data_IF_734289071170
#
_entry.id   IF_734289071170
#
_cell.length_a   1.000
_cell.length_b   1.000
_cell.length_c   1.000
_cell.angle_alpha   90.00
_cell.angle_beta   90.00
_cell.angle_gamma   90.00
#
_symmetry.space_group_name_H-M   'P 1'
#
loop_
_entity.id
_entity.type
_entity.pdbx_description
1 polymer ?
#
# COMPACT_ATOMS: atom_id res chain seq x y z
N UNK A 1 -38.43 16.57 44.17
CA UNK A 1 -37.36 17.65 44.24
C UNK A 1 -35.94 16.91 44.69
N UNK A 2 -34.84 17.52 44.13
CA UNK A 2 -33.50 16.61 44.68
C UNK A 2 -33.30 15.35 44.06
N UNK A 3 -32.04 14.74 43.73
CA UNK A 3 -30.88 15.37 43.09
C UNK A 3 -30.34 14.79 41.89
N UNK A 4 -29.85 15.52 41.04
CA UNK A 4 -29.41 15.40 40.00
C UNK A 4 -27.90 15.61 40.40
N UNK A 5 -26.64 14.34 39.91
CA UNK A 5 -25.66 14.97 39.62
C UNK A 5 -24.67 13.73 39.34
N UNK A 6 -23.93 13.95 38.03
CA UNK A 6 -22.13 13.54 37.92
C UNK A 6 -22.08 12.13 37.01
N UNK A 7 -21.80 12.18 35.76
CA UNK A 7 -21.35 11.58 35.01
C UNK A 7 -21.04 12.41 33.93
N UNK A 8 -19.83 13.00 34.05
CA UNK A 8 -18.81 14.10 33.38
C UNK A 8 -17.55 14.28 33.60
N UNK A 9 -17.14 13.10 33.61
CA UNK A 9 -15.40 13.00 34.03
C UNK A 9 -14.65 11.85 33.29
N UNK A 10 -15.44 11.30 32.51
CA UNK A 10 -14.37 10.47 31.74
C UNK A 10 -13.75 10.74 30.45
N UNK A 11 -14.96 11.16 29.52
CA UNK A 11 -14.36 12.25 28.24
C UNK A 11 -13.48 13.57 28.29
N UNK A 12 -13.43 14.06 29.51
CA UNK A 12 -12.59 14.98 29.78
C UNK A 12 -11.08 14.55 29.79
N UNK A 13 -10.68 13.78 30.76
CA UNK A 13 -9.17 13.10 31.15
C UNK A 13 -8.68 12.15 29.24
N UNK A 14 -9.93 12.04 28.76
CA UNK A 14 -9.09 10.99 27.30
C UNK A 14 -8.88 12.28 26.62
N UNK A 15 -9.29 13.41 26.36
CA UNK A 15 -9.17 14.49 25.71
C UNK A 15 -8.20 15.18 26.11
N UNK A 16 -7.50 15.12 27.12
CA UNK A 16 -6.65 15.66 27.60
C UNK A 16 -5.30 14.96 27.71
N UNK A 17 -5.75 13.65 27.53
CA UNK A 17 -4.08 12.66 27.09
C UNK A 17 -4.09 12.83 25.67
N UNK A 18 -5.47 12.90 24.53
CA UNK A 18 -5.06 13.34 23.40
C UNK A 18 -4.65 14.10 23.30
N UNK A 19 -4.80 15.25 23.57
CA UNK A 19 -4.55 16.60 23.05
C UNK A 19 -3.00 17.00 24.00
N UNK A 20 -2.21 16.22 25.33
CA UNK A 20 -1.38 15.82 25.32
C UNK A 20 -0.35 15.41 24.38
N UNK A 21 -0.83 13.74 24.04
CA UNK A 21 -0.08 13.42 22.86
C UNK A 21 -0.01 14.02 21.60
N UNK A 22 -0.97 14.84 21.40
CA UNK A 22 -0.55 15.65 19.68
C UNK A 22 0.21 16.75 19.99
N UNK A 23 0.51 17.22 21.44
CA UNK A 23 1.34 18.46 21.49
C UNK A 23 2.27 17.39 21.45
N UNK A 24 2.59 16.86 22.37
CA UNK A 24 4.66 15.97 22.34
C UNK A 24 4.72 15.75 21.40
N UNK A 25 3.77 14.92 20.43
CA UNK A 25 4.01 14.68 18.67
C UNK A 25 4.68 16.05 17.57
N UNK A 26 4.07 17.17 18.18
CA UNK A 26 3.87 18.44 17.31
C UNK A 26 5.46 18.96 17.92
N UNK A 27 5.71 18.75 19.20
CA UNK A 27 7.04 19.14 19.76
C UNK A 27 8.32 18.28 19.24
N UNK A 28 7.80 16.80 18.89
CA UNK A 28 9.00 16.13 18.88
C UNK A 28 9.08 16.51 17.04
N UNK A 29 8.59 16.98 16.33
CA UNK A 29 8.39 16.95 14.98
C UNK A 29 9.22 18.40 15.00
N UNK A 30 9.03 19.07 15.79
CA UNK A 30 9.72 20.46 15.61
C UNK A 30 11.06 20.66 16.28
N UNK A 31 11.55 19.61 17.53
CA UNK A 31 12.75 19.22 17.56
C UNK A 31 13.58 18.34 16.79
N UNK A 32 12.86 17.44 15.44
CA UNK A 32 13.35 16.84 14.50
C UNK A 32 13.68 17.66 13.35
N UNK A 33 12.96 18.80 13.38
CA UNK A 33 13.24 20.12 12.24
C UNK A 33 14.79 20.92 12.66
N UNK A 34 14.26 21.41 13.88
CA UNK A 34 15.44 21.88 14.17
C UNK A 34 16.82 21.88 15.18
N UNK A 35 17.11 19.91 14.60
CA UNK A 35 18.32 19.17 14.92
C UNK A 35 18.95 19.68 14.13
N UNK A 36 20.12 20.59 14.92
CA UNK A 36 21.20 21.28 14.25
C UNK A 36 22.11 19.81 14.62
N UNK A 37 23.05 19.44 13.47
CA UNK A 37 23.78 18.33 13.83
C UNK A 37 24.85 18.84 15.03
N UNK A 38 25.44 18.14 15.78
CA UNK A 38 26.82 18.43 16.22
C UNK A 38 28.06 18.37 15.06
N UNK A 39 28.95 18.82 15.46
CA UNK A 39 29.89 18.46 14.50
C UNK A 39 30.76 17.30 13.90
N UNK A 40 30.69 16.49 15.20
CA UNK A 40 30.64 15.12 15.65
C UNK A 40 29.82 14.23 13.97
N UNK A 41 28.58 14.87 14.39
CA UNK A 41 27.56 14.29 13.62
C UNK A 41 27.64 14.26 12.45
N UNK A 42 27.91 15.55 12.03
CA UNK A 42 28.34 15.93 10.47
C UNK A 42 29.72 15.31 10.02
N UNK A 43 30.47 15.46 10.80
CA UNK A 43 31.56 14.25 10.26
C UNK A 43 31.31 12.82 10.03
N UNK A 44 30.51 12.11 11.04
CA UNK A 44 29.92 10.39 10.72
C UNK A 44 28.89 10.68 9.41
N UNK A 45 27.92 11.45 8.99
CA UNK A 45 27.54 11.41 8.07
C UNK A 45 28.21 11.72 6.80
N UNK A 46 29.17 12.94 7.22
CA UNK A 46 30.30 13.17 5.64
C UNK A 46 30.37 11.59 5.36
N UNK A 47 31.42 11.33 6.18
CA UNK A 47 32.13 9.93 6.50
C UNK A 47 31.21 8.86 5.94
N UNK A 48 29.83 8.45 6.19
CA UNK A 48 29.05 7.52 5.53
C UNK A 48 28.60 7.65 4.35
N UNK A 49 28.21 9.07 3.98
CA UNK A 49 28.14 8.87 2.26
C UNK A 49 29.40 8.95 1.66
N UNK A 50 30.65 9.58 1.91
CA UNK A 50 31.76 8.88 1.25
C UNK A 50 31.46 6.76 0.99
N UNK A 51 31.30 6.51 1.71
CA UNK A 51 31.12 5.01 1.87
C UNK A 51 29.82 4.55 0.78
N UNK A 52 28.81 5.32 0.93
CA UNK A 52 28.04 4.85 -0.40
C UNK A 52 28.28 5.52 -1.55
N UNK A 53 28.55 6.50 -1.62
CA UNK A 53 29.31 7.16 -3.08
C UNK A 53 30.53 6.02 -3.90
N UNK A 54 31.12 5.00 -2.62
CA UNK A 54 32.36 3.96 -3.08
C UNK A 54 31.41 3.25 -3.83
N UNK A 55 30.43 2.87 -2.83
CA UNK A 55 29.47 1.38 -3.04
C UNK A 55 28.58 1.98 -4.06
N UNK A 56 28.26 3.07 -4.90
CA UNK A 56 27.58 3.20 -6.18
C UNK A 56 28.98 3.11 -7.48
N UNK A 57 29.72 3.44 -6.58
CA UNK A 57 30.85 3.25 -7.80
C UNK A 57 31.22 1.60 -8.37
N UNK A 58 31.96 1.00 -7.35
CA UNK A 58 31.66 -0.38 -7.23
C UNK A 58 30.32 -0.76 -8.07
N UNK A 59 28.78 -0.90 -7.93
CA UNK A 59 28.29 -1.34 -7.91
C UNK A 59 27.51 -1.02 -9.53
N UNK A 60 28.18 0.07 -10.05
CA UNK A 60 28.03 0.64 -11.33
C UNK A 60 29.25 -0.25 -12.19
N UNK A 61 30.23 -0.55 -11.85
CA UNK A 61 31.29 -1.30 -12.11
C UNK A 61 30.74 -2.67 -12.23
N UNK A 62 30.27 -3.21 -11.28
CA UNK A 62 29.66 -4.72 -11.55
C UNK A 62 28.22 -4.88 -12.67
N UNK A 63 27.39 -3.80 -12.52
CA UNK A 63 26.45 -3.92 -13.28
C UNK A 63 26.46 -3.52 -14.77
N UNK A 64 27.92 -3.14 -15.24
CA UNK A 64 28.55 -2.86 -16.56
C UNK A 64 29.38 -3.73 -16.90
N UNK A 65 29.50 -5.25 -15.81
CA UNK A 65 30.60 -6.05 -15.80
C UNK A 65 29.92 -7.38 -16.69
N UNK A 66 30.08 -7.92 -18.14
CA UNK A 66 29.09 -8.59 -18.84
C UNK A 66 29.10 -10.30 -18.65
N UNK A 67 30.65 -10.08 -18.15
CA UNK A 67 31.19 -11.55 -17.46
C UNK A 67 30.46 -12.40 -16.35
N UNK A 68 29.55 -10.97 -15.08
CA UNK A 68 28.61 -11.58 -14.16
C UNK A 68 27.22 -12.03 -14.64
N UNK A 69 26.43 -12.56 -14.33
CA UNK A 69 25.38 -13.22 -14.33
C UNK A 69 24.23 -12.09 -14.19
N UNK A 70 23.24 -12.02 -15.11
CA UNK A 70 22.10 -11.57 -15.26
C UNK A 70 21.44 -11.10 -13.57
N UNK A 71 21.77 -12.06 -12.70
CA UNK A 71 21.18 -11.94 -11.23
C UNK A 71 22.67 -10.91 -10.62
N UNK A 72 23.73 -11.57 -10.81
CA UNK A 72 24.73 -10.32 -10.03
C UNK A 72 24.68 -9.13 -10.64
N UNK A 73 24.44 -8.84 -11.86
CA UNK A 73 23.98 -7.30 -12.45
C UNK A 73 22.94 -6.55 -11.75
N UNK A 74 21.74 -7.54 -11.96
CA UNK A 74 20.82 -6.95 -10.90
C UNK A 74 20.83 -6.21 -9.91
N UNK A 75 21.67 -7.81 -8.62
CA UNK A 75 21.90 -7.05 -7.80
C UNK A 75 22.49 -5.59 -7.47
N UNK A 76 23.36 -5.66 -8.39
CA UNK A 76 25.09 -4.67 -8.24
C UNK A 76 23.66 -3.38 -8.90
N UNK A 77 22.77 -3.32 -9.69
CA UNK A 77 22.02 -2.53 -9.80
C UNK A 77 20.98 -1.85 -8.45
N UNK A 78 20.23 -2.93 -7.68
CA UNK A 78 20.18 -2.64 -6.58
C UNK A 78 20.61 -1.99 -5.45
N UNK A 79 22.23 -2.91 -5.12
CA UNK A 79 23.28 -1.70 -4.61
C UNK A 79 23.41 -0.13 -5.17
N UNK A 80 23.56 -0.08 -6.36
CA UNK A 80 23.54 1.41 -6.69
C UNK A 80 22.60 2.35 -6.54
N UNK A 81 21.09 1.64 -6.76
CA UNK A 81 20.21 2.65 -6.35
C UNK A 81 20.06 3.09 -4.74
N UNK A 82 20.44 1.63 -3.93
CA UNK A 82 20.11 2.00 -2.43
C UNK A 82 21.86 2.87 -1.92
N UNK A 83 22.96 2.83 -2.75
CA UNK A 83 23.79 4.16 -2.16
C UNK A 83 23.23 5.28 -3.08
N UNK A 84 22.49 5.18 -4.45
CA UNK A 84 22.68 6.66 -4.90
C UNK A 84 21.56 7.29 -3.59
N UNK A 85 20.63 6.43 -3.02
CA UNK A 85 19.51 7.07 -2.32
C UNK A 85 20.30 7.68 -0.97
N UNK A 86 21.07 6.59 -0.05
CA UNK A 86 21.66 7.17 1.31
C UNK A 86 23.03 7.81 1.27
N UNK A 87 23.63 8.22 -0.39
CA UNK A 87 24.59 9.33 -0.64
C UNK A 87 23.91 10.49 -0.30
N UNK A 88 22.34 10.85 -0.71
CA UNK A 88 21.75 12.11 -0.79
C UNK A 88 20.96 11.98 0.46
N UNK A 89 20.77 11.48 1.27
CA UNK A 89 19.83 11.21 2.59
C UNK A 89 19.17 12.86 3.25
N UNK A 90 20.39 13.40 3.28
CA UNK A 90 20.33 15.02 3.61
C UNK A 90 19.50 15.70 2.06
N UNK A 91 19.43 15.54 1.04
CA UNK A 91 18.88 16.25 -0.14
C UNK A 91 18.39 15.16 -1.23
N UNK A 92 17.59 14.73 -0.66
CA UNK A 92 16.68 13.67 -1.29
C UNK A 92 16.40 13.93 -2.94
N UNK A 93 16.00 15.05 -2.99
CA UNK A 93 15.81 15.62 -4.76
C UNK A 93 17.24 14.87 -5.59
N UNK A 94 18.24 14.96 -5.03
CA UNK A 94 19.56 15.04 -6.14
C UNK A 94 19.67 13.31 -6.24
N UNK A 95 18.71 12.41 -5.85
CA UNK A 95 18.38 11.28 -5.83
C UNK A 95 18.06 10.65 -7.16
N UNK A 96 16.92 11.89 -7.46
CA UNK A 96 15.81 11.04 -8.51
C UNK A 96 16.05 11.31 -9.63
N UNK A 97 17.01 11.79 -10.02
CA UNK A 97 17.65 11.78 -11.76
C UNK A 97 18.41 10.64 -12.35
N UNK A 98 20.02 10.45 -10.99
CA UNK A 98 20.67 9.58 -10.59
C UNK A 98 19.73 7.88 -11.08
N UNK A 99 18.56 7.51 -9.57
CA UNK A 99 17.88 6.40 -9.98
C UNK A 99 16.78 6.62 -11.39
N UNK A 100 16.60 7.40 -11.53
CA UNK A 100 15.90 7.13 -12.96
C UNK A 100 16.57 6.62 -13.83
N UNK A 101 18.19 6.94 -13.75
CA UNK A 101 18.83 6.35 -15.01
C UNK A 101 19.27 4.80 -15.23
N UNK A 102 19.28 4.72 -13.37
CA UNK A 102 19.18 3.34 -13.09
C UNK A 102 18.40 2.20 -13.59
N UNK A 103 16.87 3.15 -13.37
CA UNK A 103 15.81 2.26 -13.71
C UNK A 103 15.53 2.24 -15.40
N UNK A 104 16.30 3.31 -15.60
CA UNK A 104 16.20 3.02 -17.33
C UNK A 104 17.25 1.70 -17.77
N UNK A 105 18.48 2.05 -17.85
CA UNK A 105 19.41 1.12 -17.61
C UNK A 105 19.14 -0.33 -17.16
N UNK A 106 18.69 -0.80 -16.33
CA UNK A 106 18.02 -1.70 -15.71
C UNK A 106 16.58 -2.67 -16.43
N UNK A 107 15.67 -1.75 -16.84
CA UNK A 107 14.98 -2.14 -17.91
C UNK A 107 15.23 -2.46 -18.86
N UNK A 108 16.46 -1.65 -19.40
CA UNK A 108 16.97 -2.40 -20.74
C UNK A 108 17.79 -3.16 -20.88
N UNK A 109 17.90 -3.79 -19.92
CA UNK A 109 18.71 -5.45 -19.86
C UNK A 109 17.49 -6.38 -20.92
N UNK A 110 18.43 -7.35 -21.86
CA UNK A 110 17.64 -7.87 -22.71
C UNK A 110 17.21 -9.29 -21.73
N UNK A 111 17.71 -9.69 -20.89
CA UNK A 111 17.38 -10.30 -19.84
C UNK A 111 15.90 -9.93 -19.16
N UNK A 112 15.45 -8.70 -18.86
CA UNK A 112 14.57 -8.17 -18.26
C UNK A 112 13.53 -8.33 -18.99
N UNK A 113 13.68 -7.55 -20.44
CA UNK A 113 12.70 -7.83 -21.16
C UNK A 113 12.11 -9.27 -21.60
N UNK A 114 13.44 -10.08 -21.99
CA UNK A 114 12.71 -11.53 -22.36
C UNK A 114 11.89 -11.83 -21.54
N UNK A 115 12.64 -11.75 -20.03
CA UNK A 115 11.43 -12.24 -18.79
C UNK A 115 10.14 -11.83 -18.95
N UNK A 116 9.47 -10.91 -19.07
CA UNK A 116 8.78 -10.47 -18.93
C UNK A 116 7.49 -10.64 -20.08
N UNK A 117 8.54 -10.55 -21.93
CA UNK A 117 8.01 -10.68 -23.12
C UNK A 117 7.25 -12.29 -22.67
N UNK A 118 7.97 -13.34 -21.78
CA UNK A 118 7.44 -14.81 -22.22
C UNK A 118 6.59 -15.21 -20.87
N UNK A 119 6.59 -14.20 -19.94
CA UNK A 119 5.22 -14.84 -18.99
C UNK A 119 3.93 -13.72 -19.57
N UNK A 120 3.92 -12.87 -20.12
CA UNK A 120 2.95 -11.79 -20.44
C UNK A 120 2.39 -12.67 -21.45
N UNK A 121 3.27 -13.41 -22.57
CA UNK A 121 2.44 -14.56 -23.66
C UNK A 121 1.52 -15.43 -22.66
N UNK A 122 0.05 -15.27 -23.24
CA UNK A 122 -0.97 -16.31 -23.15
C UNK A 122 -0.89 -17.27 -24.10
N UNK A 123 -0.04 -18.81 -23.65
CA UNK A 123 -0.29 -20.05 -24.74
C UNK A 123 1.12 -20.86 -24.28
N UNK A 124 0.86 -22.41 -23.68
CA UNK A 124 2.12 -22.90 -24.35
C UNK A 124 2.31 -23.41 -25.55
N UNK A 125 3.42 -22.28 -25.87
CA UNK A 125 4.58 -22.81 -26.81
C UNK A 125 5.82 -22.16 -26.48
N UNK A 126 6.82 -22.94 -25.44
CA UNK A 126 8.17 -22.61 -24.92
C UNK A 126 8.81 -22.77 -26.02
N UNK A 127 9.38 -21.24 -25.85
CA UNK A 127 10.94 -21.48 -26.45
C UNK A 127 11.97 -21.47 -25.69
N UNK A 128 12.45 -22.36 -25.91
CA UNK A 128 13.65 -22.65 -24.92
C UNK A 128 14.60 -22.20 -25.20
N UNK A 129 15.24 -21.87 -23.85
CA UNK A 129 16.90 -21.40 -23.28
C UNK A 129 16.95 -20.14 -23.37
N UNK A 130 16.65 -19.58 -21.79
CA UNK A 130 17.81 -18.98 -20.94
C UNK A 130 17.99 -19.48 -19.46
N UNK A 131 16.16 -18.91 -18.76
CA UNK A 131 15.82 -19.24 -17.60
C UNK A 131 15.02 -20.10 -17.24
N UNK A 132 14.43 -21.11 -16.51
CA UNK A 132 13.47 -22.27 -16.00
C UNK A 132 12.23 -20.54 -15.09
N UNK A 133 11.46 -21.43 -15.33
CA UNK A 133 9.86 -20.40 -14.80
C UNK A 133 10.04 -19.74 -13.70
N UNK A 134 10.77 -20.01 -12.78
CA UNK A 134 11.11 -19.48 -11.22
C UNK A 134 11.88 -18.50 -11.51
N UNK A 135 13.12 -18.65 -12.15
CA UNK A 135 14.51 -17.76 -12.38
C UNK A 135 13.67 -16.78 -13.06
N UNK A 136 12.78 -16.35 -14.18
CA UNK A 136 11.73 -15.44 -14.72
C UNK A 136 11.38 -14.49 -13.28
N UNK A 137 10.43 -15.31 -12.86
CA UNK A 137 9.88 -14.62 -11.77
C UNK A 137 10.43 -13.90 -10.60
N UNK A 138 11.90 -14.64 -10.66
CA UNK A 138 12.91 -13.57 -9.90
C UNK A 138 13.46 -12.54 -10.18
N UNK A 139 13.92 -12.64 -11.17
CA UNK A 139 14.18 -11.11 -12.26
C UNK A 139 13.41 -10.28 -12.25
N UNK A 140 11.92 -10.77 -12.79
CA UNK A 140 10.94 -9.69 -12.47
C UNK A 140 10.35 -9.00 -11.10
N UNK A 141 10.42 -9.70 -9.94
CA UNK A 141 9.64 -9.35 -9.08
C UNK A 141 11.36 -8.37 -8.39
N UNK A 142 12.74 -8.86 -8.24
CA UNK A 142 14.23 -8.21 -8.03
C UNK A 142 13.86 -6.74 -9.16
N UNK A 143 13.61 -6.80 -10.09
CA UNK A 143 13.70 -5.59 -10.82
C UNK A 143 12.42 -4.76 -10.42
N UNK A 144 11.47 -5.09 -9.97
CA UNK A 144 10.33 -4.62 -9.50
C UNK A 144 10.59 -3.94 -8.37
N UNK A 145 11.48 -4.83 -7.19
CA UNK A 145 11.15 -4.29 -6.13
C UNK A 145 12.20 -2.75 -6.17
N UNK A 146 13.32 -2.87 -7.27
CA UNK A 146 14.28 -2.00 -7.70
C UNK A 146 13.86 -0.67 -8.15
N UNK A 147 12.82 -0.67 -8.98
CA UNK A 147 11.66 -0.23 -9.56
C UNK A 147 10.63 0.78 -8.45
N UNK A 148 10.36 0.10 -7.43
CA UNK A 148 9.57 0.46 -6.38
C UNK A 148 10.40 1.08 -5.73
N UNK A 149 11.61 0.93 -5.09
CA UNK A 149 12.25 1.84 -4.04
C UNK A 149 12.96 3.22 -5.11
N UNK A 150 12.86 3.06 -5.95
CA UNK A 150 13.03 4.36 -7.31
C UNK A 150 12.16 5.45 -7.29
N UNK A 151 11.04 4.73 -7.07
CA UNK A 151 9.65 5.35 -7.35
C UNK A 151 9.20 6.14 -6.13
N UNK A 152 9.69 5.87 -4.72
CA UNK A 152 9.17 5.85 -3.59
C UNK A 152 10.10 6.74 -2.75
N UNK A 153 11.16 7.41 -3.58
CA UNK A 153 12.18 8.52 -3.57
C UNK A 153 11.59 9.75 -4.30
N UNK A 154 11.49 9.03 -5.55
CA UNK A 154 10.17 10.12 -6.50
C UNK A 154 9.06 11.10 -5.92
N UNK A 155 8.35 10.01 -4.68
CA UNK A 155 7.33 10.76 -4.99
C UNK A 155 7.64 11.75 -3.39
N UNK A 156 8.20 11.05 -2.66
CA UNK A 156 9.19 11.58 -1.22
C UNK A 156 9.46 13.30 -1.68
N UNK A 157 9.66 13.58 -3.00
CA UNK A 157 10.37 14.38 -3.17
C UNK A 157 9.39 15.52 -4.22
N UNK A 158 8.69 14.95 -4.99
CA UNK A 158 7.84 15.40 -5.84
C UNK A 158 6.45 16.18 -5.43
N UNK A 159 6.21 16.53 -3.88
CA UNK A 159 5.07 16.79 -3.58
C UNK A 159 4.39 17.82 -4.01
N UNK A 160 4.57 18.79 -5.12
CA UNK A 160 4.29 19.67 -5.42
C UNK A 160 4.20 19.96 -7.34
N UNK A 161 4.59 18.81 -8.09
CA UNK A 161 4.54 18.47 -9.02
C UNK A 161 3.65 17.69 -9.78
N UNK A 162 3.14 17.32 -11.21
CA UNK A 162 2.31 15.80 -11.42
C UNK A 162 3.52 14.98 -11.92
N UNK A 163 3.62 13.68 -11.53
CA UNK A 163 4.29 13.13 -11.33
C UNK A 163 5.36 12.44 -12.69
N UNK A 164 6.19 12.39 -12.92
CA UNK A 164 7.19 12.04 -14.38
C UNK A 164 6.99 10.95 -14.83
N UNK A 165 6.44 10.92 -15.99
CA UNK A 165 5.99 9.54 -16.59
C UNK A 165 7.06 8.54 -16.21
N UNK A 166 6.62 7.24 -15.52
CA UNK A 166 7.43 6.14 -14.93
C UNK A 166 8.12 5.61 -15.99
N UNK A 167 9.56 4.86 -16.56
CA UNK A 167 9.89 4.23 -17.09
C UNK A 167 9.30 3.23 -17.58
N UNK A 168 8.74 2.95 -18.72
CA UNK A 168 7.65 1.60 -19.00
C UNK A 168 8.49 0.76 -19.73
N UNK A 169 8.60 -0.65 -19.68
CA UNK A 169 9.51 -1.48 -20.24
C UNK A 169 9.05 -2.27 -22.27
N UNK A 170 9.50 -1.61 -22.89
CA UNK A 170 8.91 -2.14 -24.38
C UNK A 170 9.62 -3.76 -24.72
N UNK A 171 8.63 -4.03 -24.46
CA UNK A 171 8.45 -5.94 -24.50
C UNK A 171 8.70 -6.07 -26.17
N UNK A 172 8.50 -5.47 -27.09
CA UNK A 172 8.60 -5.75 -28.14
C UNK A 172 7.35 -5.61 -29.09
N UNK A 173 6.65 -5.92 -28.04
CA UNK A 173 4.88 -5.71 -28.53
C UNK A 173 4.33 -5.29 -27.87
N UNK A 174 4.40 -4.63 -26.33
CA UNK A 174 3.77 -3.59 -25.68
C UNK A 174 4.89 -3.09 -24.92
N UNK A 175 4.17 -1.88 -24.23
CA UNK A 175 5.13 -1.83 -23.41
C UNK A 175 4.08 -1.36 -21.87
N UNK A 176 5.27 -2.07 -20.98
CA UNK A 176 4.09 -3.04 -19.49
C UNK A 176 5.02 -1.49 -18.35
N UNK A 177 3.78 -0.95 -17.55
CA UNK A 177 4.18 -0.35 -16.66
C UNK A 177 4.58 -1.22 -15.24
N UNK A 178 6.05 -1.97 -15.37
CA UNK A 178 5.93 -2.51 -14.17
C UNK A 178 5.82 -2.66 -12.25
N UNK A 179 5.42 -1.93 -12.60
CA UNK A 179 4.48 -1.04 -10.62
C UNK A 179 3.28 -1.31 -11.32
N UNK A 180 2.27 -1.18 -12.15
CA UNK A 180 0.85 -1.50 -12.14
C UNK A 180 0.63 -2.19 -13.15
N UNK A 181 0.67 -3.05 -13.69
CA UNK A 181 0.69 -4.40 -14.79
C UNK A 181 0.63 -5.37 -13.74
N UNK A 182 -0.95 -5.56 -13.68
CA UNK A 182 -1.40 -6.61 -12.61
C UNK A 182 -1.03 -7.87 -12.64
N UNK A 183 -0.17 -8.32 -14.47
CA UNK A 183 0.08 -9.97 -14.64
C UNK A 183 1.36 -9.84 -13.55
N UNK A 184 2.41 -8.93 -13.32
CA UNK A 184 3.38 -8.59 -12.83
C UNK A 184 3.06 -8.98 -11.09
N UNK A 185 1.70 -7.83 -11.17
CA UNK A 185 1.30 -8.19 -9.25
C UNK A 185 0.99 -9.37 -8.99
N UNK A 186 0.53 -10.68 -10.33
CA UNK A 186 0.48 -11.59 -9.75
C UNK A 186 1.41 -12.59 -9.90
N UNK A 187 2.61 -12.17 -10.07
CA UNK A 187 3.98 -12.85 -10.11
C UNK A 187 4.29 -12.38 -8.88
N UNK A 188 4.38 -11.21 -8.03
CA UNK A 188 4.92 -10.44 -6.35
C UNK A 188 3.72 -11.48 -5.98
N UNK A 189 2.68 -11.35 -5.73
CA UNK A 189 1.97 -11.87 -4.59
C UNK A 189 2.37 -13.74 -4.51
N UNK A 190 3.03 -13.94 -5.20
CA UNK A 190 3.61 -15.87 -5.79
C UNK A 190 4.63 -15.27 -4.47
N UNK A 191 5.42 -14.44 -4.88
CA UNK A 191 7.15 -14.54 -3.72
C UNK A 191 6.43 -13.47 -2.68
N UNK A 192 5.12 -13.25 -1.76
CA UNK A 192 5.07 -12.27 -1.18
C UNK A 192 5.62 -11.47 -1.29
N UNK A 193 5.45 -10.35 -2.24
CA UNK A 193 6.23 -8.90 -2.37
C UNK A 193 5.25 -8.17 -3.29
N UNK A 194 4.21 -8.35 -2.71
CA UNK A 194 2.66 -7.42 -2.93
C UNK A 194 2.96 -6.21 -3.09
N UNK A 195 3.90 -5.46 -2.21
CA UNK A 195 4.49 -4.37 -1.65
C UNK A 195 5.00 -3.53 -2.64
N UNK A 196 5.85 -4.12 -3.89
CA UNK A 196 6.00 -3.66 -4.64
C UNK A 196 5.52 -3.26 -6.04
N UNK A 197 4.40 -3.36 -6.03
CA UNK A 197 3.57 -3.23 -6.68
C UNK A 197 2.40 -1.75 -6.77
N UNK A 198 2.42 -1.25 -7.43
CA UNK A 198 1.60 0.00 -6.91
C UNK A 198 -0.07 -0.52 -7.74
N UNK A 199 -0.21 -1.16 -8.18
CA UNK A 199 -1.48 -1.63 -8.52
C UNK A 199 -1.86 -2.69 -7.43
N UNK A 200 -3.05 -2.15 -6.51
CA UNK A 200 -3.62 -3.52 -5.64
C UNK A 200 -4.79 -4.23 -6.01
N UNK A 201 -5.09 -5.08 -6.27
CA UNK A 201 -5.72 -6.05 -6.88
C UNK A 201 -6.55 -7.03 -5.76
N UNK A 202 -7.53 -6.42 -5.05
CA UNK A 202 -8.42 -7.03 -3.93
C UNK A 202 -9.07 -7.75 -4.29
N UNK A 203 -9.11 -9.40 -4.13
CA UNK A 203 -9.97 -10.85 -4.15
C UNK A 203 -9.95 -11.20 -5.77
N UNK A 204 -8.74 -11.01 -6.35
CA UNK A 204 -8.14 -11.47 -7.72
C UNK A 204 -7.70 -12.90 -7.36
N UNK A 205 -7.83 -13.35 -6.28
CA UNK A 205 -7.24 -15.53 -6.31
C UNK A 205 -7.93 -16.47 -6.59
N UNK A 206 -9.23 -16.03 -7.41
CA UNK A 206 -9.34 -16.86 -8.40
C UNK A 206 -10.83 -17.64 -8.25
N UNK A 207 -11.26 -17.12 -7.21
CA UNK A 207 -13.77 -17.63 -7.18
C UNK A 207 -13.94 -15.76 -7.34
N UNK A 208 -14.60 -16.24 -8.47
CA UNK A 208 -15.88 -14.82 -8.72
C UNK A 208 -16.11 -14.39 -7.47
N UNK A 209 -16.87 -15.16 -6.56
CA UNK A 209 -17.40 -14.40 -5.54
C UNK A 209 -16.42 -13.51 -4.55
N UNK A 210 -15.10 -13.81 -4.60
CA UNK A 210 -13.72 -13.40 -3.89
C UNK A 210 -13.75 -11.49 -4.52
N UNK A 211 -14.04 -11.70 -5.90
CA UNK A 211 -13.57 -10.18 -6.61
C UNK A 211 -14.71 -9.21 -6.32
N UNK A 212 -14.34 -7.71 -6.20
CA UNK A 212 -14.95 -6.71 -6.02
C UNK A 212 -15.97 -6.34 -7.42
N UNK A 213 -17.36 -6.40 -7.08
CA UNK A 213 -17.92 -6.10 -8.22
C UNK A 213 -18.15 -4.55 -8.06
N UNK A 214 -18.62 -3.99 -7.39
CA UNK A 214 -18.67 -2.30 -7.25
C UNK A 214 -18.74 -1.96 -5.70
N UNK A 215 -17.19 -1.64 -5.27
CA UNK A 215 -17.38 -1.47 -3.83
C UNK A 215 -17.46 -0.02 -4.15
N UNK A 216 -18.07 0.51 -2.82
CA UNK A 216 -18.66 1.65 -2.68
C UNK A 216 -17.76 2.71 -1.17
N UNK A 217 -17.10 1.71 -0.43
CA UNK A 217 -16.20 2.49 0.62
C UNK A 217 -15.33 1.24 0.98
N UNK A 218 -14.36 1.75 2.11
CA UNK A 218 -12.97 1.31 1.91
C UNK A 218 -12.53 1.44 3.32
N UNK A 219 -12.19 1.01 4.26
CA UNK A 219 -11.51 1.46 5.90
C UNK A 219 -10.26 0.49 6.13
N UNK A 220 -9.63 0.84 7.13
CA UNK A 220 -8.00 -0.27 7.20
C UNK A 220 -8.00 -0.68 8.91
N UNK A 221 -8.41 -1.43 9.24
CA UNK A 221 -8.08 -1.74 10.81
C UNK A 221 -6.33 -1.83 10.99
N UNK A 222 -6.16 -1.61 12.61
CA UNK A 222 -4.14 -1.48 12.94
C UNK A 222 -3.82 -2.48 12.51
N UNK A 223 -4.55 -3.72 12.21
CA UNK A 223 -3.89 -4.94 11.49
C UNK A 223 -3.37 -4.92 10.03
N UNK A 224 -4.12 -3.64 9.62
CA UNK A 224 -3.50 -3.32 7.74
C UNK A 224 -4.14 -4.04 6.96
N UNK A 225 -5.31 -5.13 7.35
CA UNK A 225 -6.54 -5.49 6.60
C UNK A 225 -7.39 -4.35 6.05
N UNK A 226 -8.12 -4.60 4.72
CA UNK A 226 -8.87 -3.86 3.93
C UNK A 226 -10.11 -4.55 4.39
N UNK A 227 -11.05 -3.29 4.65
CA UNK A 227 -12.91 -3.58 4.75
C UNK A 227 -13.33 -3.21 3.44
N UNK A 228 -13.72 -3.98 2.87
CA UNK A 228 -14.73 -2.78 1.87
C UNK A 228 -16.06 -3.31 1.44
N UNK A 229 -16.82 -2.09 1.28
CA UNK A 229 -18.31 -2.52 1.18
C UNK A 229 -18.47 -2.28 -0.63
N UNK A 230 -19.54 -3.36 -0.67
CA UNK A 230 -19.17 -3.91 -2.08
C UNK A 230 -20.88 -3.69 -2.03
N UNK A 231 -21.53 -3.24 -4.15
CA UNK A 231 -22.56 -3.00 -3.78
C UNK A 231 -23.98 -4.17 -3.82
N UNK A 232 -23.92 -5.30 -2.96
CA UNK A 232 -24.68 -6.29 -2.58
C UNK A 232 -24.56 -6.61 -1.36
N UNK A 233 -24.30 -5.27 -0.86
CA UNK A 233 -24.55 -4.94 0.82
C UNK A 233 -23.34 -6.35 1.68
N UNK A 234 -22.60 -6.47 0.93
CA UNK A 234 -21.60 -7.52 1.63
C UNK A 234 -20.29 -6.49 1.91
N UNK A 235 -19.97 -6.45 3.35
CA UNK A 235 -18.85 -6.47 3.57
C UNK A 235 -17.68 -7.40 3.85
N UNK A 236 -16.27 -6.97 2.36
CA UNK A 236 -15.06 -7.84 2.37
C UNK A 236 -14.12 -7.05 3.39
N UNK A 237 -13.35 -8.63 3.38
CA UNK A 237 -11.90 -7.93 4.11
C UNK A 237 -10.77 -8.89 3.62
N UNK A 238 -10.13 -8.09 3.10
CA UNK A 238 -8.45 -8.31 2.78
C UNK A 238 -7.89 -8.42 3.59
N UNK A 239 -6.80 -9.31 3.50
CA UNK A 239 -5.44 -8.93 3.88
C UNK A 239 -4.70 -8.13 3.52
N UNK A 240 -3.62 -7.41 4.53
CA UNK A 240 -2.90 -5.88 3.44
C UNK A 240 -1.86 -6.70 2.26
N UNK A 241 -2.01 -8.46 1.61
CA UNK A 241 -1.72 -8.99 0.30
C UNK A 241 -2.82 -8.76 -0.83
N UNK A 242 -3.99 -8.43 -0.02
CA UNK A 242 -5.27 -8.47 -1.15
C UNK A 242 -5.74 -9.43 -1.19
N UNK A 243 -5.12 -10.58 -0.55
CA UNK A 243 -6.16 -12.09 -0.30
C UNK A 243 -7.23 -12.30 0.49
N UNK A 244 -8.57 -12.52 -0.32
CA UNK A 244 -9.63 -12.44 0.35
C UNK A 244 -9.43 -13.09 1.89
N UNK A 245 -10.25 -12.71 2.94
CA UNK A 245 -10.33 -13.01 4.16
C UNK A 245 -11.56 -14.16 4.42
N UNK A 246 -12.62 -12.91 4.45
CA UNK A 246 -13.71 -13.46 4.82
C UNK A 246 -15.03 -12.14 4.67
N UNK A 247 -16.48 -12.69 4.45
CA UNK A 247 -17.40 -11.42 3.89
C UNK A 247 -18.51 -11.67 5.22
N UNK A 248 -18.93 -10.58 5.31
CA UNK A 248 -20.54 -10.25 5.76
C UNK A 248 -21.64 -9.91 5.35
N UNK A 249 -22.69 -10.11 5.17
CA UNK A 249 -23.54 -9.46 4.74
C UNK A 249 -24.20 -8.46 5.69
N UNK A 250 -24.61 -7.05 5.10
CA UNK A 250 -25.62 -6.06 6.31
C UNK A 250 -26.57 -7.04 6.48
N UNK A 251 -26.94 -7.28 8.09
CA UNK A 251 -28.31 -7.46 8.31
C UNK A 251 -29.28 -6.90 7.75
N UNK A 252 -30.57 -7.24 8.06
CA UNK A 252 -32.39 -6.40 7.21
C UNK A 252 -31.99 -5.52 8.56
N UNK A 253 -32.43 -4.29 8.37
CA UNK A 253 -32.39 -3.63 9.23
C UNK A 253 -33.65 -2.81 9.63
N UNK A 254 -34.51 -3.45 10.46
CA UNK A 254 -35.44 -3.54 11.17
C UNK A 254 -36.09 -2.27 11.87
N UNK A 255 -37.10 -1.01 11.64
CA UNK A 255 -37.35 -0.23 12.64
C UNK A 255 -38.13 -0.92 13.99
N UNK A 256 -38.47 0.45 14.24
CA UNK A 256 -39.34 0.19 15.94
C UNK A 256 -40.63 -0.57 15.26
N UNK A 257 -41.40 0.01 14.32
CA UNK A 257 -42.42 -0.95 13.65
C UNK A 257 -42.34 -2.31 13.01
N UNK A 258 -41.31 -2.57 13.06
CA UNK A 258 -41.21 -4.04 12.50
C UNK A 258 -40.68 -4.16 11.16
N UNK A 259 -40.67 -2.83 10.41
CA UNK A 259 -40.62 -2.32 9.20
C UNK A 259 -39.04 -2.63 8.75
N UNK A 260 -38.97 -3.27 7.80
CA UNK A 260 -37.76 -3.68 7.06
C UNK A 260 -37.49 -2.02 6.12
N UNK A 261 -36.06 -1.56 6.64
CA UNK A 261 -35.45 -0.31 6.08
C UNK A 261 -35.33 -0.62 4.63
N UNK A 262 -35.26 0.21 3.67
CA UNK A 262 -34.89 0.15 2.39
C UNK A 262 -34.21 0.91 2.53
N UNK A 263 -32.79 0.37 2.25
CA UNK A 263 -31.22 0.88 2.08
C UNK A 263 -30.82 1.20 0.68
N UNK A 264 -30.57 2.78 0.75
CA UNK A 264 -29.31 2.73 -0.54
C UNK A 264 -28.04 2.18 -0.71
N UNK A 265 -27.84 1.02 -1.62
CA UNK A 265 -27.00 0.38 -1.61
C UNK A 265 -25.26 1.18 -1.95
N UNK A 266 -26.04 2.43 -2.83
CA UNK A 266 -24.86 3.26 -3.25
C UNK A 266 -24.16 4.48 -1.85
N UNK A 267 -24.76 3.87 -1.15
CA UNK A 267 -24.32 5.19 -0.07
C UNK A 267 -23.94 4.04 1.24
N UNK A 268 -23.16 3.47 1.47
CA UNK A 268 -22.11 2.78 2.60
C UNK A 268 -21.18 3.00 2.71
N UNK A 269 -20.65 4.21 4.19
CA UNK A 269 -19.59 4.62 3.97
C UNK A 269 -18.81 3.24 5.51
N UNK A 270 -17.82 3.25 5.80
CA UNK A 270 -17.17 2.17 6.49
C UNK A 270 -16.50 3.10 7.27
N UNK A 271 -16.09 2.80 8.61
CA UNK A 271 -14.77 3.16 9.40
C UNK A 271 -14.66 2.39 10.09
N UNK A 272 -13.10 2.52 11.08
CA UNK A 272 -12.70 1.77 11.94
C UNK A 272 -12.30 2.81 13.31
N UNK A 273 -12.79 2.22 14.26
CA UNK A 273 -12.50 2.81 15.58
C UNK A 273 -10.52 1.74 15.90
N UNK A 274 -9.89 2.32 17.11
CA UNK A 274 -8.85 2.20 17.67
C UNK A 274 -8.73 0.42 18.13
N UNK A 275 -9.83 0.13 18.40
CA UNK A 275 -9.91 -1.51 18.60
C UNK A 275 -10.36 -2.10 17.87
N UNK A 276 -10.43 -1.38 16.42
CA UNK A 276 -10.67 -2.45 15.22
C UNK A 276 -12.54 -3.10 15.14
N UNK A 277 -13.52 -1.96 15.59
CA UNK A 277 -14.34 -2.08 15.55
C UNK A 277 -14.99 -1.56 13.71
N UNK A 278 -15.84 -2.10 13.00
CA UNK A 278 -15.97 -1.49 12.43
C UNK A 278 -17.54 -0.76 12.24
N UNK A 279 -17.45 0.57 11.64
CA UNK A 279 -18.83 1.12 11.51
C UNK A 279 -19.34 1.24 10.21
N UNK A 280 -20.69 1.16 9.93
CA UNK A 280 -20.97 1.17 8.78
C UNK A 280 -22.39 2.47 9.26
N UNK A 281 -22.15 3.27 8.38
CA UNK A 281 -23.10 4.15 7.96
C UNK A 281 -23.88 4.17 6.46
N UNK A 282 -24.88 4.08 6.55
CA UNK A 282 -25.93 3.67 5.82
C UNK A 282 -27.25 5.00 5.39
N UNK A 283 -27.30 4.67 4.42
CA UNK A 283 -28.56 5.90 3.69
C UNK A 283 -29.66 5.22 3.46
N UNK A 284 -30.61 5.79 4.14
CA UNK A 284 -32.20 4.73 3.87
C UNK A 284 -32.82 5.41 2.29
N UNK A 285 -33.23 5.02 1.96
CA UNK A 285 -33.98 5.52 0.41
C UNK A 285 -35.60 6.37 1.01
N UNK A 286 -36.11 6.17 2.01
CA UNK A 286 -37.18 7.14 2.19
C UNK A 286 -37.65 8.21 2.53
N UNK A 287 -36.47 8.74 3.14
CA UNK A 287 -36.05 10.29 3.92
C UNK A 287 -34.77 10.77 3.80
N UNK A 288 -34.51 11.66 4.09
CA UNK A 288 -33.34 12.78 3.94
C UNK A 288 -32.59 12.30 5.36
N UNK A 289 -33.12 11.48 5.87
CA UNK A 289 -32.23 10.84 7.55
C UNK A 289 -30.93 9.79 7.63
N UNK A 290 -30.15 10.00 8.13
CA UNK A 290 -29.06 9.44 7.82
C UNK A 290 -29.43 8.48 9.37
N UNK A 291 -29.02 6.97 9.02
CA UNK A 291 -28.62 6.15 10.04
C UNK A 291 -27.54 5.53 10.34
N UNK A 292 -26.69 5.52 11.55
CA UNK A 292 -25.07 4.42 11.86
C UNK A 292 -25.55 3.56 12.21
N UNK A 293 -24.82 2.46 11.97
CA UNK A 293 -24.76 1.24 12.79
C UNK A 293 -23.32 0.88 12.97
N UNK A 294 -23.15 0.49 14.32
CA UNK A 294 -21.93 -0.31 14.62
C UNK A 294 -21.84 -1.55 14.92
N UNK A 295 -20.68 -2.15 14.24
CA UNK A 295 -20.79 -3.42 14.20
C UNK A 295 -19.40 -3.47 15.46
N UNK A 296 -19.61 -3.35 16.85
CA UNK A 296 -18.56 -3.49 17.93
C UNK A 296 -18.24 -5.23 17.86
N UNK A 297 -17.14 -6.13 17.33
CA UNK A 297 -16.65 -6.76 17.52
C UNK A 297 -15.76 -6.79 17.12
N UNK A 298 -14.27 -7.66 17.76
CA UNK A 298 -13.27 -7.86 17.39
C UNK A 298 -12.95 -9.07 16.29
N UNK A 299 -12.06 -9.28 15.59
CA UNK A 299 -12.26 -10.62 14.70
C UNK A 299 -12.67 -12.09 14.96
N UNK A 300 -12.61 -12.15 15.98
CA UNK A 300 -11.97 -13.84 16.73
C UNK A 300 -13.54 -14.46 17.10
N UNK A 301 -14.53 -14.03 17.11
CA UNK A 301 -15.93 -14.61 17.40
C UNK A 301 -17.35 -14.69 16.92
N UNK A 302 -17.82 -15.77 16.38
CA UNK A 302 -19.03 -16.19 15.66
C UNK A 302 -20.60 -15.53 16.92
N UNK A 303 -21.47 -15.20 16.48
CA UNK A 303 -22.74 -14.75 16.97
C UNK A 303 -23.37 -13.31 17.16
N UNK A 304 -23.19 -12.49 16.76
CA UNK A 304 -23.66 -11.12 16.70
C UNK A 304 -24.98 -10.87 16.65
N UNK A 305 -25.63 -10.01 17.57
CA UNK A 305 -27.13 -9.39 17.90
C UNK A 305 -25.81 -7.74 17.67
N UNK A 306 -26.59 -7.01 16.81
CA UNK A 306 -26.82 -5.45 15.98
C UNK A 306 -27.66 -4.59 16.73
N UNK A 307 -26.55 -3.25 17.10
CA UNK A 307 -27.05 -2.56 17.79
C UNK A 307 -27.42 -1.45 16.40
N UNK A 308 -28.59 -0.64 16.36
CA UNK A 308 -28.71 0.17 15.25
C UNK A 308 -29.10 1.71 16.13
N UNK A 309 -28.41 2.88 15.97
CA UNK A 309 -28.89 4.32 16.75
C UNK A 309 -29.25 4.57 15.98
N UNK A 310 -30.46 5.31 15.73
CA UNK A 310 -30.57 6.72 15.23
C UNK A 310 -29.88 7.52 15.64
N UNK A 311 -29.37 8.58 14.95
CA UNK A 311 -29.06 9.80 15.16
C UNK A 311 -30.22 10.82 14.60
N UNK A 312 -30.92 11.46 15.72
CA UNK A 312 -31.73 12.70 15.03
C UNK A 312 -31.53 14.20 15.27
N UNK A 313 -31.01 14.72 13.89
CA UNK A 313 -30.17 16.03 13.95
C UNK A 313 -31.55 16.77 14.60
#
# INVERSE_FOLDING_TARGET
MKHLKRQGSRSEYDADKEQAACAETVSLTERMKNLELTESAMRKLANAKKRFERAREMATDAFSNEALSPHDRILAMQYRVMATVLETIDHPADAVAPCKVCIEELNGLPVVQQSLQQKLRKGIRAVKRLFNKEERRRVISDVCLINRVAYNVTQTVSIKEPLPQWPMINTGKEKVNLLRDWRVTKILCKRGMENCSLSWNLGHDGLEEHGLNNPSSIATNSGGQYIVADLDKTIKVFEKSGKFVQRFKIPPLIDDSGKELSIKTMAVQLATDMNDNIYVLIQEKSRTQTGFLSLTRPLTSITSFVSVQRATT
#
